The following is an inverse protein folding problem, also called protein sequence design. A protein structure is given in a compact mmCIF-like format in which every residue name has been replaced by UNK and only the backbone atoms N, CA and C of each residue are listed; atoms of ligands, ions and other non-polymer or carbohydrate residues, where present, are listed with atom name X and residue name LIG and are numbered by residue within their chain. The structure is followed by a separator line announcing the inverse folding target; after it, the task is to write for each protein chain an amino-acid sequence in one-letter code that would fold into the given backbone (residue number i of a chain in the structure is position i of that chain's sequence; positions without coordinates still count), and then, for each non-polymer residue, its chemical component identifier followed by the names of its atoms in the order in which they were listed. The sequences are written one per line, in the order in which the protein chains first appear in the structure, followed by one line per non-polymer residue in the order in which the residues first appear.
data_IF_270081408211
#
_entry.id   IF_270081408211
#
_cell.length_a   1.000
_cell.length_b   1.000
_cell.length_c   1.000
_cell.angle_alpha   90.00
_cell.angle_beta   90.00
_cell.angle_gamma   90.00
#
_symmetry.space_group_name_H-M   'P 1'
#
loop_
_entity.id
_entity.type
_entity.pdbx_description
1 polymer ?
#
# COMPACT_ATOMS: atom_id res chain seq x y z
N UNK A 1 4.74 29.63 44.07
CA UNK A 1 4.35 29.50 42.79
C UNK A 1 4.74 28.87 41.79
N UNK A 2 3.45 28.48 41.13
CA UNK A 2 3.46 27.06 40.65
C UNK A 2 3.85 26.24 39.19
N UNK A 3 4.69 25.47 39.14
CA UNK A 3 4.79 25.13 37.74
C UNK A 3 4.18 24.24 37.14
N UNK A 4 3.39 24.69 35.88
CA UNK A 4 2.71 23.94 35.13
C UNK A 4 3.54 22.66 34.02
N UNK A 5 3.37 21.69 34.20
CA UNK A 5 4.42 20.82 33.72
C UNK A 5 3.34 20.63 32.43
N UNK A 6 4.29 20.02 30.89
CA UNK A 6 3.25 19.87 30.29
C UNK A 6 4.50 18.97 29.41
N UNK A 7 3.79 17.35 29.57
CA UNK A 7 4.47 16.17 28.32
C UNK A 7 3.22 15.25 29.09
N UNK A 8 3.18 13.82 28.15
CA UNK A 8 3.48 14.12 26.82
C UNK A 8 1.85 13.05 26.29
N UNK A 9 1.89 13.03 25.06
CA UNK A 9 0.67 12.29 24.28
C UNK A 9 1.78 11.54 23.61
N UNK A 10 1.86 10.12 24.10
CA UNK A 10 3.04 9.59 23.42
C UNK A 10 1.32 8.65 22.36
N UNK A 11 1.55 8.56 20.91
CA UNK A 11 0.70 7.63 20.39
C UNK A 11 1.50 6.48 20.50
N UNK A 12 0.54 5.14 21.06
CA UNK A 12 0.46 4.35 21.80
C UNK A 12 0.32 3.27 20.10
N UNK A 13 1.36 2.37 20.04
CA UNK A 13 1.32 1.53 18.45
C UNK A 13 0.55 0.37 19.48
N UNK A 14 -0.39 -0.15 19.01
CA UNK A 14 -1.20 -0.95 19.93
C UNK A 14 -0.89 -2.39 18.37
N UNK A 15 -0.15 -3.41 18.75
CA UNK A 15 0.08 -4.08 17.80
C UNK A 15 -0.88 -5.40 18.60
N UNK A 16 -2.27 -5.90 18.37
CA UNK A 16 -2.61 -6.67 18.42
C UNK A 16 -2.32 -8.09 17.87
N UNK A 17 -1.66 -8.96 18.49
CA UNK A 17 -1.48 -10.35 18.16
C UNK A 17 -2.86 -11.03 18.35
N UNK A 18 -3.71 -11.74 17.48
CA UNK A 18 -4.63 -12.66 17.67
C UNK A 18 -4.71 -13.52 17.10
N UNK A 19 -4.04 -14.90 17.87
CA UNK A 19 -4.33 -16.08 16.96
C UNK A 19 -5.83 -16.81 17.50
N UNK A 20 -6.31 -17.08 16.40
CA UNK A 20 -7.79 -17.60 16.25
C UNK A 20 -7.84 -19.15 15.58
N UNK A 21 -7.72 -20.04 16.73
CA UNK A 21 -7.53 -21.18 16.08
C UNK A 21 -8.99 -21.32 15.16
N UNK A 22 -9.50 -21.71 13.86
CA UNK A 22 -10.22 -21.92 13.30
C UNK A 22 -10.41 -23.51 13.18
N UNK A 23 -11.36 -24.49 14.05
CA UNK A 23 -11.65 -25.67 13.59
C UNK A 23 -13.05 -25.46 12.92
N UNK A 24 -13.30 -25.84 11.21
CA UNK A 24 -14.48 -25.78 10.65
C UNK A 24 -14.65 -26.95 10.01
N UNK A 25 -15.52 -28.13 10.74
CA UNK A 25 -15.66 -29.72 10.02
C UNK A 25 -15.83 -28.87 8.28
N UNK A 26 -15.19 -29.76 7.48
CA UNK A 26 -15.39 -29.71 5.86
C UNK A 26 -16.73 -30.53 5.70
N UNK A 27 -17.81 -30.34 4.79
CA UNK A 27 -18.66 -30.39 4.21
C UNK A 27 -17.88 -30.96 2.31
N UNK A 28 -18.14 -31.81 1.89
CA UNK A 28 -17.46 -31.80 0.47
C UNK A 28 -18.18 -31.75 -0.82
N UNK A 29 -18.03 -30.72 -1.18
CA UNK A 29 -18.21 -30.57 -2.42
C UNK A 29 -16.61 -30.17 -3.34
N UNK A 30 -17.09 -31.50 -4.38
CA UNK A 30 -16.00 -31.57 -5.66
C UNK A 30 -16.40 -30.59 -6.80
N UNK A 31 -15.35 -29.60 -7.12
CA UNK A 31 -14.40 -29.04 -7.66
C UNK A 31 -13.51 -28.49 -7.57
N UNK A 32 -12.44 -28.65 -8.49
CA UNK A 32 -11.27 -28.17 -9.31
C UNK A 32 -10.22 -28.03 -8.38
N UNK A 33 -9.11 -28.60 -8.29
CA UNK A 33 -7.56 -28.96 -7.88
C UNK A 33 -6.92 -27.86 -7.35
N UNK A 34 -7.74 -26.78 -7.19
CA UNK A 34 -6.77 -25.77 -5.88
C UNK A 34 -7.09 -25.40 -4.57
N UNK A 35 -8.52 -26.46 -3.52
CA UNK A 35 -9.28 -26.24 -2.61
C UNK A 35 -8.45 -25.98 -1.31
N UNK A 36 -6.96 -26.19 -1.33
CA UNK A 36 -5.95 -26.60 -0.12
C UNK A 36 -4.85 -26.02 -0.32
N UNK A 37 -4.35 -25.00 -1.36
CA UNK A 37 -3.08 -24.21 -1.04
C UNK A 37 -3.37 -23.10 -0.18
N UNK A 38 -2.90 -23.18 0.90
CA UNK A 38 -2.78 -22.40 1.69
C UNK A 38 -1.98 -20.74 0.78
N UNK A 39 -3.12 -19.40 0.83
CA UNK A 39 -3.31 -18.56 0.10
C UNK A 39 -1.48 -17.78 0.89
N UNK A 40 -1.00 -17.47 -0.51
CA UNK A 40 0.65 -17.42 -0.06
C UNK A 40 -0.07 -15.99 0.51
N UNK A 41 1.02 -15.24 0.86
CA UNK A 41 0.79 -13.80 1.37
C UNK A 41 0.84 -12.88 0.05
N UNK A 42 1.65 -12.90 -0.81
CA UNK A 42 1.14 -12.34 -1.96
C UNK A 42 0.22 -12.33 -2.80
N UNK A 43 -0.54 -13.61 -2.45
CA UNK A 43 -1.91 -13.38 -3.39
C UNK A 43 -2.53 -13.23 -2.68
N UNK A 44 -2.95 -12.97 -1.23
CA UNK A 44 -3.84 -12.32 -0.14
C UNK A 44 -3.72 -10.67 -0.36
N UNK A 45 -2.38 -10.31 -0.88
CA UNK A 45 -2.03 -8.90 -1.16
C UNK A 45 -2.40 -8.60 -2.26
N UNK A 46 -2.56 -8.95 -3.29
CA UNK A 46 -3.35 -9.51 -4.95
C UNK A 46 -4.84 -9.22 -4.64
N UNK A 47 -5.26 -10.07 -4.16
CA UNK A 47 -6.75 -10.22 -4.16
C UNK A 47 -7.48 -8.85 -3.14
N UNK A 48 -6.59 -8.57 -2.06
CA UNK A 48 -6.78 -6.96 -1.37
C UNK A 48 -6.77 -6.23 -2.03
N UNK A 49 -5.94 -5.60 -3.06
CA UNK A 49 -5.57 -4.59 -3.97
C UNK A 49 -6.91 -4.65 -5.02
N UNK A 50 -7.13 -5.88 -5.65
CA UNK A 50 -8.33 -6.35 -6.73
C UNK A 50 -9.27 -5.70 -6.24
N UNK A 51 -9.78 -6.25 -4.84
CA UNK A 51 -11.06 -5.45 -4.33
C UNK A 51 -10.97 -3.99 -3.71
N UNK A 52 -9.80 -3.71 -3.32
CA UNK A 52 -9.98 -2.28 -3.36
C UNK A 52 -10.37 -2.15 -1.83
N UNK A 53 -10.02 -3.43 -1.38
CA UNK A 53 -10.47 -3.36 0.61
C UNK A 53 -10.14 -2.40 1.21
N UNK A 54 -9.04 -1.43 0.78
CA UNK A 54 -7.93 -0.09 1.24
C UNK A 54 -8.13 1.09 0.92
N UNK A 55 -8.94 0.93 -0.23
CA UNK A 55 -9.11 2.25 -1.04
C UNK A 55 -10.08 3.35 0.11
N UNK A 56 -9.36 4.29 0.15
CA UNK A 56 -10.04 5.24 1.10
C UNK A 56 -11.07 5.92 0.58
N UNK A 57 -12.28 5.51 1.96
CA UNK A 57 -13.48 6.09 1.09
C UNK A 57 -13.41 7.60 1.25
N UNK A 58 -12.71 8.37 1.23
CA UNK A 58 -13.01 9.73 1.54
C UNK A 58 -11.94 10.25 0.10
N UNK A 59 -13.04 11.28 -1.27
CA UNK A 59 -12.63 11.64 -2.16
C UNK A 59 -11.62 12.42 -1.65
N UNK A 60 -10.45 12.48 -2.37
CA UNK A 60 -9.85 13.72 -2.42
C UNK A 60 -10.22 14.58 -3.40
N UNK A 61 -10.64 15.65 -3.44
CA UNK A 61 -10.92 16.79 -4.62
C UNK A 61 -9.41 18.02 -4.98
N UNK A 62 -8.77 17.85 -5.41
CA UNK A 62 -7.54 18.55 -5.88
C UNK A 62 -8.03 19.44 -5.96
N UNK A 63 -7.61 20.73 -5.24
CA UNK A 63 -7.87 22.42 -5.22
C UNK A 63 -7.63 22.92 -6.46
N UNK A 64 -8.07 24.35 -6.43
CA UNK A 64 -7.61 24.95 -8.11
C UNK A 64 -6.04 24.88 -8.46
N UNK A 65 -5.48 25.45 -7.20
CA UNK A 65 -3.88 25.72 -7.25
C UNK A 65 -3.28 24.14 -7.64
N UNK A 66 -3.89 23.08 -6.84
CA UNK A 66 -2.96 22.41 -7.14
C UNK A 66 -3.37 21.38 -8.80
N UNK A 67 -4.60 21.41 -9.14
CA UNK A 67 -5.18 20.95 -10.78
C UNK A 67 -4.15 22.03 -11.09
N UNK A 68 -4.15 23.13 -11.57
CA UNK A 68 -3.01 23.77 -12.26
C UNK A 68 -1.82 23.64 -12.22
N UNK A 69 -0.76 23.37 -10.95
CA UNK A 69 0.17 22.83 -10.71
C UNK A 69 0.10 21.17 -11.69
N UNK A 70 -0.63 20.47 -11.60
CA UNK A 70 -0.55 19.24 -12.24
C UNK A 70 -0.49 19.50 -14.06
N UNK A 71 -1.38 20.40 -14.10
CA UNK A 71 -1.66 20.66 -15.55
C UNK A 71 0.01 20.98 -16.28
N UNK A 72 0.56 22.07 -15.44
CA UNK A 72 1.88 22.65 -15.43
C UNK A 72 2.59 21.70 -15.78
N UNK A 73 2.92 20.87 -14.85
CA UNK A 73 3.91 19.52 -14.77
C UNK A 73 3.38 18.61 -15.80
N UNK A 74 2.01 18.25 -16.68
CA UNK A 74 1.76 18.05 -17.80
C UNK A 74 2.31 18.51 -18.92
N UNK A 75 2.24 19.84 -19.29
CA UNK A 75 3.30 20.43 -20.25
C UNK A 75 4.32 20.03 -20.46
N UNK A 76 4.98 20.97 -18.90
CA UNK A 76 6.68 20.40 -18.98
C UNK A 76 7.10 19.03 -19.21
N UNK A 77 6.10 18.03 -19.18
CA UNK A 77 6.75 16.92 -19.40
C UNK A 77 7.18 16.42 -21.13
N UNK A 78 6.31 17.19 -21.97
CA UNK A 78 6.70 17.31 -23.27
C UNK A 78 7.82 18.16 -23.78
N UNK A 79 8.77 18.97 -23.07
CA UNK A 79 9.40 19.46 -23.20
C UNK A 79 11.13 18.59 -22.94
N UNK A 80 10.89 17.13 -21.76
CA UNK A 80 12.08 16.61 -21.75
C UNK A 80 11.93 14.81 -23.13
N UNK A 81 12.74 15.16 -23.93
CA UNK A 81 12.49 14.02 -24.60
C UNK A 81 12.83 12.62 -23.77
N UNK A 82 12.01 11.86 -24.44
CA UNK A 82 12.08 9.85 -24.15
C UNK A 82 13.80 9.44 -24.08
N UNK A 83 14.59 9.41 -23.28
CA UNK A 83 15.48 9.27 -23.64
C UNK A 83 15.69 7.27 -24.52
N UNK A 84 16.94 7.52 -25.47
CA UNK A 84 16.52 5.79 -26.35
C UNK A 84 17.11 4.92 -25.37
N UNK A 85 17.75 4.87 -24.41
CA UNK A 85 18.00 4.03 -23.60
C UNK A 85 18.27 5.04 -21.55
N UNK A 86 17.87 3.75 -21.13
CA UNK A 86 18.56 4.64 -19.71
C UNK A 86 19.40 3.70 -19.01
N UNK A 87 20.27 4.37 -18.33
CA UNK A 87 21.74 3.90 -18.21
C UNK A 87 21.30 3.15 -16.89
N UNK A 88 22.00 2.09 -17.01
CA UNK A 88 21.55 0.79 -16.26
C UNK A 88 21.93 1.28 -14.49
N UNK A 89 23.08 1.85 -14.90
CA UNK A 89 23.92 2.77 -13.46
C UNK A 89 23.60 3.97 -12.80
N UNK A 90 22.25 4.18 -13.17
CA UNK A 90 21.02 5.17 -12.17
C UNK A 90 20.09 4.07 -11.90
N UNK A 91 19.63 3.37 -12.37
CA UNK A 91 19.32 1.98 -11.13
C UNK A 91 19.75 2.43 -9.95
N UNK A 92 19.26 2.10 -8.90
CA UNK A 92 19.50 2.10 -7.91
C UNK A 92 20.56 0.91 -7.37
N UNK A 93 22.19 0.80 -7.01
CA UNK A 93 22.71 -0.63 -6.87
C UNK A 93 22.01 -1.53 -5.53
N UNK A 94 21.23 -2.76 -6.15
CA UNK A 94 21.11 -3.88 -5.40
C UNK A 94 22.43 -4.67 -4.56
N UNK A 95 22.54 -4.11 -3.53
CA UNK A 95 23.73 -4.93 -2.69
C UNK A 95 22.94 -6.08 -2.25
N UNK A 96 23.21 -7.51 -2.78
CA UNK A 96 23.10 -8.76 -2.14
C UNK A 96 23.72 -9.37 -1.16
N UNK A 97 23.31 -9.29 0.37
CA UNK A 97 24.21 -9.99 1.15
C UNK A 97 23.35 -11.37 1.83
#
# INVERSE_FOLDING_TARGET
MNKVAFLPVAILVALSLGIASNTSAQTPSEHGLLKNKPLTQSEVWLRMQREGQQASPYIQQPSLKERERSFQRWLDSYQYPIPDNFDQKQGGSFSQN
#
